data_IF_417794265491
#
_entry.id   IF_417794265491
#
_cell.length_a   1.000
_cell.length_b   1.000
_cell.length_c   1.000
_cell.angle_alpha   90.00
_cell.angle_beta   90.00
_cell.angle_gamma   90.00
#
_symmetry.space_group_name_H-M   'P 1'
#
loop_
_entity.id
_entity.type
_entity.pdbx_description
1 polymer ?
#
# COMPACT_ATOMS: atom_id res chain seq x y z
N UNK A 1 -10.68 -2.22 -14.64
CA UNK A 1 -11.38 -1.84 -13.67
C UNK A 1 -10.95 -0.45 -13.44
N UNK A 2 -12.34 0.65 -13.38
CA UNK A 2 -11.96 2.43 -13.08
C UNK A 2 -11.88 2.61 -11.63
N UNK A 3 -10.52 3.34 -11.50
CA UNK A 3 -10.66 3.97 -10.01
C UNK A 3 -11.84 5.26 -9.64
N UNK A 4 -12.59 4.75 -9.92
CA UNK A 4 -14.41 5.81 -9.87
C UNK A 4 -14.31 6.18 -8.76
N UNK A 5 -14.50 5.57 -7.27
CA UNK A 5 -13.97 6.33 -6.29
C UNK A 5 -12.96 5.88 -5.51
N UNK A 6 -12.55 6.71 -4.86
CA UNK A 6 -11.66 6.49 -3.86
C UNK A 6 -10.88 5.11 -3.15
N UNK A 7 -11.81 4.46 -2.45
CA UNK A 7 -11.34 2.95 -2.07
C UNK A 7 -11.59 1.75 -3.23
N UNK A 8 -12.01 2.51 -4.48
CA UNK A 8 -11.71 1.24 -5.70
C UNK A 8 -10.33 0.74 -6.16
N UNK A 9 -10.15 -0.67 -6.12
CA UNK A 9 -9.15 -1.15 -5.98
C UNK A 9 -8.11 -1.02 -4.90
N UNK A 10 -8.06 -0.38 -3.69
CA UNK A 10 -7.62 -0.12 -2.79
C UNK A 10 -7.72 -1.02 -1.65
N UNK A 11 -9.01 -1.79 -1.43
CA UNK A 11 -9.51 -2.33 -0.46
C UNK A 11 -9.31 -3.39 -0.60
N UNK A 12 -9.05 -4.34 0.51
CA UNK A 12 -8.43 -5.82 0.44
C UNK A 12 -9.39 -6.73 1.82
N UNK A 13 -10.02 -7.72 1.89
CA UNK A 13 -10.08 -8.37 3.06
C UNK A 13 -9.33 -9.03 3.73
N UNK A 14 -9.33 -8.41 5.15
CA UNK A 14 -7.86 -9.49 5.95
C UNK A 14 -8.26 -10.76 6.52
N UNK A 15 -9.17 -11.40 5.98
CA UNK A 15 -9.58 -12.71 6.25
C UNK A 15 -9.38 -13.29 4.94
N UNK A 16 -9.53 -13.09 3.90
CA UNK A 16 -9.59 -13.89 2.92
C UNK A 16 -8.50 -13.26 1.61
N UNK A 17 -8.07 -12.21 1.96
CA UNK A 17 -7.53 -11.30 0.49
C UNK A 17 -7.91 -11.07 -0.37
N UNK A 18 -9.14 -11.14 -0.49
CA UNK A 18 -10.30 -10.69 -1.84
C UNK A 18 -10.66 -9.15 -1.72
N UNK A 19 -10.51 -8.31 -2.99
CA UNK A 19 -11.15 -7.09 -3.02
C UNK A 19 -12.77 -6.99 -2.40
N UNK A 20 -12.66 -5.68 -1.93
CA UNK A 20 -14.19 -4.76 -1.52
C UNK A 20 -14.48 -4.50 -2.35
N UNK A 21 -15.98 -4.79 -2.67
CA UNK A 21 -16.63 -3.79 -3.83
C UNK A 21 -17.62 -2.87 -2.81
N UNK A 22 -17.90 -1.74 -3.60
CA UNK A 22 -18.70 -0.58 -3.26
C UNK A 22 -20.35 -1.18 -3.40
N UNK A 23 -21.18 -1.31 -2.37
CA UNK A 23 -22.70 -0.88 -2.17
C UNK A 23 -23.52 -0.50 -1.90
N UNK A 24 -24.67 -0.02 -2.26
CA UNK A 24 -25.53 0.84 -1.84
C UNK A 24 -26.65 0.24 -1.08
N UNK A 25 -26.76 0.31 -0.05
CA UNK A 25 -27.71 -0.18 0.95
C UNK A 25 -28.83 0.66 1.25
N UNK A 26 -30.21 0.12 1.24
CA UNK A 26 -31.87 1.15 1.18
C UNK A 26 -31.45 2.26 0.46
N UNK A 27 -31.35 2.14 -0.83
CA UNK A 27 -30.76 2.84 -1.53
C UNK A 27 -32.34 3.90 -2.00
N UNK A 28 -33.65 3.22 -1.51
CA UNK A 28 -34.53 3.67 -1.54
C UNK A 28 -35.45 4.66 -0.06
N UNK A 29 -34.64 3.77 1.13
CA UNK A 29 -35.17 4.94 2.12
C UNK A 29 -34.34 5.80 3.03
N UNK A 30 -34.85 6.17 3.67
CA UNK A 30 -33.56 7.67 4.51
C UNK A 30 -32.76 7.09 5.37
N UNK A 31 -32.38 5.52 5.40
CA UNK A 31 -31.29 5.12 6.22
C UNK A 31 -30.30 5.02 4.75
N UNK A 32 -30.43 4.90 3.54
CA UNK A 32 -29.28 4.87 2.45
C UNK A 32 -27.85 5.13 3.13
N UNK A 33 -27.23 3.76 3.14
CA UNK A 33 -25.67 3.77 3.31
C UNK A 33 -24.47 3.62 2.08
N UNK A 34 -23.73 3.73 1.96
CA UNK A 34 -22.90 3.19 0.95
C UNK A 34 -21.93 2.21 1.91
N UNK A 35 -21.81 1.39 1.72
CA UNK A 35 -20.62 -0.21 1.90
C UNK A 35 -20.03 -0.37 0.96
N UNK A 36 -18.79 -1.05 1.69
CA UNK A 36 -17.84 -1.59 1.12
C UNK A 36 -17.89 -3.20 1.62
N UNK A 37 -17.89 -4.28 0.98
CA UNK A 37 -18.00 -5.36 1.13
C UNK A 37 -16.98 -6.53 0.58
N UNK A 38 -16.73 -7.53 1.45
CA UNK A 38 -15.96 -8.34 0.30
C UNK A 38 -16.73 -9.30 -0.83
N UNK A 39 -16.06 -9.30 -1.39
CA UNK A 39 -16.21 -9.85 -3.08
C UNK A 39 -16.62 -10.99 -3.00
N UNK A 40 -15.56 -12.08 -2.05
CA UNK A 40 -15.84 -13.66 -2.20
C UNK A 40 -16.78 -14.22 -1.02
N UNK A 41 -17.26 -13.25 0.00
CA UNK A 41 -18.50 -13.27 0.39
C UNK A 41 -19.73 -13.07 0.01
N UNK A 42 -19.86 -12.30 -0.80
CA UNK A 42 -21.14 -11.58 -1.89
C UNK A 42 -20.89 -12.47 -2.99
N UNK A 43 -20.50 -12.68 -3.71
CA UNK A 43 -20.59 -13.57 -4.78
C UNK A 43 -20.11 -15.45 -4.85
N UNK A 44 -19.62 -15.65 -3.56
CA UNK A 44 -19.44 -16.95 -3.59
C UNK A 44 -20.49 -17.55 -2.29
N UNK A 45 -20.70 -16.74 -1.80
CA UNK A 45 -21.48 -16.79 -0.36
C UNK A 45 -20.82 -16.97 0.92
N UNK A 46 -21.31 -16.59 2.48
CA UNK A 46 -20.85 -16.47 3.49
C UNK A 46 -19.71 -17.36 3.95
N UNK A 47 -19.94 -18.61 3.52
CA UNK A 47 -19.10 -19.63 3.92
C UNK A 47 -17.93 -19.79 3.69
N UNK A 48 -17.57 -19.15 2.28
CA UNK A 48 -16.09 -18.52 1.97
C UNK A 48 -15.35 -17.61 2.79
N UNK A 49 -16.10 -16.64 3.29
CA UNK A 49 -15.78 -15.51 4.15
C UNK A 49 -16.68 -14.84 4.96
N UNK A 50 -16.95 -15.85 6.42
CA UNK A 50 -17.72 -15.99 7.15
C UNK A 50 -17.45 -14.75 8.15
N UNK A 51 -16.33 -14.80 7.95
CA UNK A 51 -15.73 -13.43 9.63
C UNK A 51 -16.06 -12.07 8.78
N UNK A 52 -16.00 -11.93 7.62
CA UNK A 52 -16.01 -10.79 6.86
C UNK A 52 -17.22 -10.14 7.17
N UNK A 53 -17.14 -8.58 7.37
CA UNK A 53 -18.84 -7.87 7.48
C UNK A 53 -18.45 -6.59 6.67
N UNK A 54 -19.88 -5.74 5.95
CA UNK A 54 -19.69 -4.88 5.00
C UNK A 54 -19.01 -3.33 6.30
N UNK A 55 -18.49 -2.87 5.58
CA UNK A 55 -17.92 -1.18 6.29
C UNK A 55 -18.69 -0.10 5.88
N UNK A 56 -19.16 0.68 6.74
CA UNK A 56 -19.94 1.69 6.18
C UNK A 56 -18.83 2.73 5.27
N UNK A 57 -18.56 3.84 3.97
CA UNK A 57 -17.85 4.27 3.48
C UNK A 57 -17.00 5.33 3.89
N UNK A 58 -17.75 6.03 5.22
CA UNK A 58 -17.66 6.56 6.09
C UNK A 58 -17.01 6.41 7.24
N UNK A 59 -16.77 5.34 7.72
CA UNK A 59 -16.16 4.63 9.09
C UNK A 59 -14.89 5.24 8.23
N UNK A 60 -14.53 4.04 7.03
CA UNK A 60 -13.40 4.31 6.41
C UNK A 60 -12.51 5.58 6.01
N UNK A 61 -13.19 6.96 5.85
CA UNK A 61 -12.88 8.07 5.43
C UNK A 61 -12.44 8.60 7.15
N UNK A 62 -12.91 8.71 7.99
CA UNK A 62 -12.90 8.99 9.67
C UNK A 62 -11.75 8.23 10.10
N UNK A 63 -11.76 7.12 9.81
CA UNK A 63 -10.60 5.73 10.15
C UNK A 63 -9.12 6.51 9.55
N UNK A 64 -8.88 7.23 8.06
CA UNK A 64 -8.80 7.54 7.30
C UNK A 64 -7.63 8.98 7.93
N UNK A 65 -8.72 9.52 8.48
CA UNK A 65 -8.28 11.00 9.09
C UNK A 65 -7.53 10.85 10.67
N UNK A 66 -8.42 9.89 11.40
CA UNK A 66 -7.27 9.37 12.44
C UNK A 66 -5.87 9.21 12.84
N UNK A 67 -5.57 7.85 11.05
CA UNK A 67 -4.89 7.36 10.80
C UNK A 67 -4.02 8.68 10.79
N UNK A 68 -4.28 9.29 9.55
CA UNK A 68 -3.40 10.69 9.29
C UNK A 68 -2.66 11.32 10.14
N UNK A 69 -3.55 11.82 11.46
CA UNK A 69 -3.34 12.58 12.96
C UNK A 69 -2.57 11.91 13.48
N UNK A 70 -2.72 10.60 13.47
CA UNK A 70 -1.56 10.00 14.55
C UNK A 70 -0.29 10.02 13.78
N UNK A 71 -0.39 9.85 12.17
CA UNK A 71 1.20 10.29 11.67
C UNK A 71 1.73 11.53 11.87
N UNK A 72 0.92 12.34 11.88
CA UNK A 72 1.75 14.02 11.75
C UNK A 72 1.36 14.24 13.16
N UNK A 73 0.79 13.75 13.86
CA UNK A 73 1.15 14.18 15.82
C UNK A 73 1.99 13.71 16.52
N UNK A 74 2.25 12.33 16.62
CA UNK A 74 2.77 11.69 17.49
C UNK A 74 4.46 11.11 17.00
N UNK A 75 4.07 11.39 15.62
CA UNK A 75 5.49 10.53 14.86
C UNK A 75 6.32 11.09 13.93
N UNK A 76 6.32 12.32 13.70
CA UNK A 76 6.78 13.56 12.68
C UNK A 76 8.77 13.10 12.86
N UNK A 77 9.19 13.01 14.08
CA UNK A 77 10.44 12.48 14.51
C UNK A 77 10.91 11.14 14.09
N UNK A 78 9.17 10.45 14.12
CA UNK A 78 9.91 8.80 13.80
C UNK A 78 10.21 8.79 12.59
N UNK A 79 8.89 9.45 12.06
CA UNK A 79 8.68 9.38 10.59
C UNK A 79 9.96 10.03 9.59
N UNK A 80 10.31 10.98 9.83
CA UNK A 80 11.37 11.54 9.19
C UNK A 80 13.01 10.26 9.59
N UNK A 81 12.92 10.05 11.19
CA UNK A 81 13.99 8.96 11.35
C UNK A 81 13.97 7.51 10.55
N UNK A 82 12.26 7.18 10.38
CA UNK A 82 11.99 5.80 9.44
C UNK A 82 12.65 6.23 8.03
N UNK A 83 12.24 7.35 7.47
CA UNK A 83 12.88 8.39 6.19
C UNK A 83 13.88 8.13 5.82
N UNK A 84 14.66 8.94 7.14
CA UNK A 84 16.33 8.78 6.75
C UNK A 84 17.03 7.59 6.78
N UNK A 85 16.48 6.83 7.88
CA UNK A 85 16.92 5.13 7.64
C UNK A 85 16.80 4.59 6.14
N UNK A 86 15.82 4.44 5.65
CA UNK A 86 14.93 4.12 4.42
C UNK A 86 16.10 4.55 3.25
N UNK A 87 16.20 5.96 3.79
CA UNK A 87 17.18 6.86 2.09
C UNK A 87 19.07 6.48 2.61
N UNK A 88 19.18 6.44 3.92
CA UNK A 88 20.48 5.38 3.73
C UNK A 88 20.76 4.28 3.47
N UNK A 89 19.87 3.56 3.76
CA UNK A 89 19.79 1.86 3.09
C UNK A 89 19.23 2.09 1.49
N UNK A 90 19.35 2.81 0.93
CA UNK A 90 18.96 3.00 -0.19
C UNK A 90 20.11 3.60 -1.10
N UNK A 91 21.06 4.55 -0.51
CA UNK A 91 22.01 5.45 -1.16
C UNK A 91 23.43 4.37 -0.94
N UNK A 92 23.46 3.44 -0.49
CA UNK A 92 25.01 2.44 -0.52
C UNK A 92 24.85 2.53 -2.41
N UNK A 93 25.65 2.57 -3.00
CA UNK A 93 26.08 2.25 -4.19
C UNK A 93 26.02 1.04 -4.71
N UNK A 94 26.35 0.14 -4.10
CA UNK A 94 26.94 -1.34 -3.81
C UNK A 94 26.58 -2.04 -5.05
N UNK A 95 24.98 -1.79 -5.58
CA UNK A 95 24.65 -2.52 -6.41
C UNK A 95 25.00 -2.02 -8.07
N UNK A 96 25.08 -0.57 -8.14
CA UNK A 96 26.11 0.05 -8.73
C UNK A 96 27.71 -0.95 -9.25
N UNK A 97 28.67 -0.71 -8.39
CA UNK A 97 29.62 -1.53 -8.56
C UNK A 97 29.64 -3.11 -8.98
N UNK A 98 28.41 -3.54 -8.42
CA UNK A 98 28.05 -5.01 -8.86
C UNK A 98 28.21 -5.10 -10.03
N UNK A 99 27.00 -4.33 -10.58
CA UNK A 99 26.20 -4.53 -12.30
C UNK A 99 28.09 -4.43 -12.85
N UNK A 100 28.78 -2.77 -12.47
CA UNK A 100 30.16 -2.89 -13.23
C UNK A 100 31.27 -4.03 -13.26
N UNK A 101 31.35 -4.93 -12.33
CA UNK A 101 31.86 -6.14 -12.07
C UNK A 101 31.50 -6.89 -12.72
N UNK A 102 30.34 -7.56 -13.05
CA UNK A 102 29.66 -8.22 -13.93
C UNK A 102 30.06 -7.60 -15.23
N UNK A 103 29.61 -6.54 -15.47
CA UNK A 103 29.69 -6.17 -17.08
C UNK A 103 31.37 -6.38 -18.12
N UNK A 104 31.95 -5.93 -16.67
CA UNK A 104 33.60 -6.19 -17.02
C UNK A 104 33.68 -7.64 -17.48
N UNK A 105 33.50 -8.38 -16.19
CA UNK A 105 33.34 -10.02 -16.65
C UNK A 105 32.90 -10.42 -17.16
N UNK A 106 31.53 -10.09 -17.94
CA UNK A 106 31.24 -10.77 -19.28
C UNK A 106 31.97 -9.80 -20.63
N UNK A 107 32.64 -9.05 -20.70
CA UNK A 107 33.11 -8.71 -21.86
C UNK A 107 34.69 -9.12 -22.01
N UNK A 108 34.96 -9.64 -20.53
CA UNK A 108 36.53 -10.63 -20.88
C UNK A 108 36.16 -11.77 -21.30
N UNK A 109 35.10 -12.53 -20.86
CA UNK A 109 34.51 -13.69 -21.01
C UNK A 109 34.28 -13.61 -22.85
N UNK A 110 33.53 -12.82 -23.72
CA UNK A 110 33.28 -12.74 -24.66
C UNK A 110 34.51 -12.12 -25.35
N UNK A 111 35.59 -11.56 -25.17
CA UNK A 111 37.09 -11.73 -25.37
C UNK A 111 37.48 -12.78 -25.31
N UNK A 112 37.55 -13.92 -24.44
CA UNK A 112 38.25 -14.84 -24.46
C UNK A 112 37.22 -16.43 -25.40
N UNK A 113 35.89 -15.76 -25.49
CA UNK A 113 35.07 -16.71 -26.56
C UNK A 113 35.68 -16.80 -28.01
N UNK A 114 35.97 -15.01 -28.39
CA UNK A 114 36.48 -14.82 -29.44
C UNK A 114 37.79 -15.42 -30.01
N UNK A 115 38.78 -15.25 -28.93
CA UNK A 115 40.19 -15.68 -28.75
C UNK A 115 39.81 -17.68 -29.51
N UNK A 116 39.08 -18.01 -28.29
CA UNK A 116 39.17 -19.54 -28.45
C UNK A 116 38.58 -20.27 -29.94
N UNK A 117 37.71 -19.04 -30.91
CA UNK A 117 37.42 -19.37 -32.19
C UNK A 117 38.42 -19.26 -33.03
N UNK A 118 38.75 -18.09 -32.84
CA UNK A 118 39.82 -17.98 -33.33
C UNK A 118 41.32 -19.50 -33.58
N UNK A 119 41.42 -19.70 -32.39
CA UNK A 119 42.39 -20.66 -32.40
C UNK A 119 41.78 -21.91 -33.19
N UNK A 120 40.22 -22.02 -33.22
CA UNK A 120 40.06 -23.27 -33.58
C UNK A 120 40.13 -23.11 -34.95
N UNK A 121 39.48 -22.13 -35.94
CA UNK A 121 39.65 -21.77 -37.17
C UNK A 121 40.88 -21.65 -38.05
N UNK A 122 42.39 -21.74 -37.04
CA UNK A 122 43.53 -21.43 -37.03
C UNK A 122 44.21 -23.25 -36.66
N UNK A 123 43.51 -24.36 -36.24
CA UNK A 123 43.74 -25.48 -36.12
C UNK A 123 44.79 -25.57 -35.19
N UNK A 124 44.56 -24.72 -34.47
CA UNK A 124 45.59 -25.04 -32.99
C UNK A 124 44.54 -26.05 -31.84
N UNK A 125 43.09 -25.42 -32.19
CA UNK A 125 42.56 -26.24 -30.70
C UNK A 125 41.50 -27.52 -31.89
N UNK A 126 41.66 -28.86 -30.91
CA UNK A 126 40.87 -29.46 -31.38
C UNK A 126 39.37 -29.71 -30.97
N UNK A 127 38.24 -29.76 -32.27
CA UNK A 127 36.83 -29.41 -32.33
C UNK A 127 36.48 -29.79 -30.64
N UNK A 128 36.48 -31.03 -30.17
CA UNK A 128 36.00 -31.61 -28.65
C UNK A 128 36.21 -30.59 -27.66
N UNK A 129 37.35 -29.67 -27.81
CA UNK A 129 37.91 -28.97 -26.55
C UNK A 129 37.56 -27.82 -27.19
N UNK A 130 37.43 -27.28 -28.35
CA UNK A 130 36.64 -26.17 -28.36
C UNK A 130 34.73 -26.12 -28.23
N UNK A 131 34.47 -27.31 -28.52
CA UNK A 131 32.98 -27.49 -27.99
C UNK A 131 32.50 -27.03 -26.47
N UNK A 132 33.77 -27.98 -25.47
CA UNK A 132 33.36 -27.92 -24.53
C UNK A 132 33.70 -26.86 -23.88
N UNK A 133 34.70 -26.14 -24.21
CA UNK A 133 35.05 -24.91 -23.99
C UNK A 133 33.91 -24.00 -24.09
N UNK A 134 33.90 -23.35 -25.42
CA UNK A 134 32.11 -22.48 -25.75
C UNK A 134 31.49 -23.03 -24.85
N UNK A 135 30.48 -24.04 -24.75
CA UNK A 135 29.36 -24.58 -24.30
C UNK A 135 29.69 -23.66 -22.40
N UNK A 136 31.06 -24.01 -21.60
CA UNK A 136 31.45 -23.85 -20.73
C UNK A 136 31.26 -22.09 -20.59
N UNK A 137 31.89 -21.08 -22.05
CA UNK A 137 31.90 -19.83 -21.30
C UNK A 137 30.47 -19.52 -21.79
N UNK A 138 29.40 -20.15 -22.78
CA UNK A 138 27.80 -19.51 -23.06
C UNK A 138 27.46 -19.49 -21.41
N UNK A 139 27.29 -20.80 -21.13
CA UNK A 139 26.74 -20.96 -19.17
C UNK A 139 27.09 -19.84 -18.60
N UNK A 140 28.61 -19.56 -18.44
CA UNK A 140 28.69 -18.68 -17.81
C UNK A 140 28.13 -17.22 -17.90
N UNK A 141 28.23 -16.82 -19.44
CA UNK A 141 27.99 -15.63 -20.03
C UNK A 141 25.85 -15.24 -19.60
N UNK A 142 25.32 -16.54 -19.69
CA UNK A 142 23.64 -16.97 -19.17
C UNK A 142 23.53 -16.40 -17.95
N UNK A 143 24.56 -16.73 -16.51
CA UNK A 143 24.52 -16.86 -15.60
C UNK A 143 24.95 -15.42 -15.34
N UNK A 144 25.83 -14.60 -15.86
CA UNK A 144 25.79 -13.52 -15.64
C UNK A 144 24.83 -12.62 -16.09
N UNK A 145 23.79 -12.21 -17.61
CA UNK A 145 22.79 -11.55 -17.92
C UNK A 145 22.30 -11.79 -17.00
N UNK A 146 21.63 -13.17 -16.12
CA UNK A 146 20.53 -13.08 -15.38
C UNK A 146 20.99 -12.75 -13.85
N UNK A 147 22.01 -12.28 -13.52
CA UNK A 147 22.18 -11.33 -12.43
C UNK A 147 21.95 -9.85 -12.70
N UNK A 148 22.51 -9.67 -13.74
CA UNK A 148 22.21 -8.36 -14.55
C UNK A 148 21.01 -7.77 -14.71
N UNK A 149 20.40 -8.78 -14.45
CA UNK A 149 19.13 -8.48 -15.24
C UNK A 149 18.04 -8.06 -13.91
N UNK A 150 18.77 -9.17 -12.69
CA UNK A 150 18.10 -9.43 -11.25
C UNK A 150 18.03 -7.62 -10.68
N UNK A 151 19.98 -7.60 -10.83
CA UNK A 151 20.46 -5.88 -10.11
C UNK A 151 19.64 -5.43 -10.76
N UNK A 152 19.23 -4.90 -12.57
CA UNK A 152 18.69 -3.93 -12.82
C UNK A 152 17.18 -3.19 -12.09
N UNK A 153 16.53 -4.58 -11.75
CA UNK A 153 15.37 -4.43 -11.78
C UNK A 153 15.64 -4.34 -10.38
N UNK A 154 16.25 -4.80 -9.05
CA UNK A 154 16.26 -3.75 -8.09
C UNK A 154 16.60 -2.14 -7.79
N UNK A 155 17.47 -1.93 -8.69
CA UNK A 155 17.82 -0.30 -8.87
C UNK A 155 16.24 0.25 -9.27
N UNK A 156 15.86 -0.07 -10.36
CA UNK A 156 14.66 0.49 -10.70
C UNK A 156 13.47 0.61 -9.59
N UNK A 157 13.44 -0.58 -8.78
CA UNK A 157 12.63 -0.87 -7.37
C UNK A 157 13.33 0.52 -6.58
N UNK A 158 14.06 0.52 -6.19
CA UNK A 158 14.46 1.91 -5.30
C UNK A 158 14.41 2.86 -5.66
N UNK A 159 14.73 3.14 -6.89
CA UNK A 159 14.62 4.20 -7.31
C UNK A 159 12.89 4.87 -7.52
N UNK A 160 11.81 3.91 -7.86
CA UNK A 160 11.05 4.23 -7.50
C UNK A 160 10.61 4.55 -5.93
N UNK A 161 11.16 3.35 -5.07
CA UNK A 161 10.45 4.16 -3.86
C UNK A 161 11.35 5.01 -3.19
N UNK A 162 12.49 5.88 -3.50
CA UNK A 162 12.99 7.24 -3.81
C UNK A 162 11.62 8.29 -3.99
N UNK A 163 11.27 7.48 -5.05
CA UNK A 163 10.40 8.74 -5.65
C UNK A 163 9.08 8.82 -4.86
N UNK A 164 8.94 8.08 -4.35
CA UNK A 164 7.65 7.64 -3.43
C UNK A 164 7.07 7.88 -2.59
N UNK A 165 8.61 7.80 -1.41
CA UNK A 165 8.93 8.40 -0.43
C UNK A 165 9.18 10.16 -0.51
N UNK A 166 9.89 10.75 -1.38
CA UNK A 166 9.44 12.10 -2.07
C UNK A 166 8.43 12.95 -2.41
N UNK A 167 7.36 11.87 -2.83
CA UNK A 167 6.10 12.19 -3.27
C UNK A 167 5.23 12.45 -1.80
N UNK A 168 5.64 11.50 -0.78
CA UNK A 168 5.27 11.79 0.29
C UNK A 168 5.58 12.93 1.71
N UNK A 169 6.88 13.06 1.13
CA UNK A 169 7.34 14.19 2.53
C UNK A 169 6.53 15.28 1.45
N UNK A 170 6.27 15.21 0.56
CA UNK A 170 5.95 16.62 0.01
C UNK A 170 4.23 16.76 0.04
N UNK A 171 3.53 15.39 0.55
CA UNK A 171 2.62 15.62 0.61
C UNK A 171 2.00 15.81 2.20
N UNK A 172 3.02 15.58 3.29
CA UNK A 172 2.83 15.68 4.62
C UNK A 172 3.08 17.39 5.08
N UNK A 173 4.15 17.35 4.11
CA UNK A 173 4.94 19.28 4.28
C UNK A 173 3.50 20.17 3.77
N UNK A 174 2.71 20.05 2.69
CA UNK A 174 1.65 20.51 2.07
C UNK A 174 0.90 20.62 2.68
N UNK A 175 0.21 19.65 3.59
CA UNK A 175 -1.16 19.45 4.11
C UNK A 175 -1.25 19.49 5.75
N UNK A 176 -1.55 20.54 6.62
CA UNK A 176 -1.64 20.56 7.99
C UNK A 176 -2.70 19.02 8.28
N UNK A 177 -3.33 19.44 9.49
CA UNK A 177 -4.15 18.83 9.87
C UNK A 177 -5.31 18.77 9.17
N UNK A 178 -5.66 17.55 9.08
CA UNK A 178 -6.59 17.21 8.05
C UNK A 178 -8.07 16.70 8.75
N UNK A 179 -8.88 17.78 8.55
CA UNK A 179 -10.08 17.68 9.75
C UNK A 179 -11.01 16.60 8.64
N UNK A 180 -11.43 16.82 6.89
CA UNK A 180 -12.01 16.41 6.06
C UNK A 180 -11.15 14.75 5.60
N UNK A 181 -12.04 13.92 4.57
CA UNK A 181 -11.35 13.36 4.16
C UNK A 181 -10.92 13.74 2.35
N UNK A 182 -9.70 13.61 2.60
CA UNK A 182 -8.93 14.36 0.95
C UNK A 182 -8.61 12.89 0.18
N UNK A 183 -9.67 12.72 -1.14
CA UNK A 183 -8.87 11.98 -2.20
C UNK A 183 -7.93 12.11 -2.07
N UNK A 184 -7.29 13.47 -2.90
CA UNK A 184 -5.84 13.65 -3.27
C UNK A 184 -5.39 13.05 -2.46
N UNK A 185 -4.87 13.36 -1.50
CA UNK A 185 -4.24 12.99 -0.31
C UNK A 185 -4.46 11.67 0.12
N UNK A 186 -5.21 10.85 -0.11
CA UNK A 186 -5.21 9.75 0.48
C UNK A 186 -4.90 8.86 -1.02
N UNK A 187 -4.68 8.95 -2.17
CA UNK A 187 -4.71 8.82 -2.95
C UNK A 187 -3.26 8.41 -3.30
N UNK A 188 -2.60 9.94 -2.82
CA UNK A 188 -1.07 9.68 -3.27
C UNK A 188 0.01 9.40 -1.75
N UNK A 189 -0.70 9.12 -0.59
CA UNK A 189 -0.04 8.62 0.33
C UNK A 189 -0.44 7.08 0.49
N UNK A 190 -1.57 6.73 0.04
CA UNK A 190 -1.84 5.05 0.64
C UNK A 190 -1.87 4.11 -0.71
N UNK A 191 -1.03 3.07 -0.42
CA UNK A 191 -1.27 1.67 -1.20
C UNK A 191 -1.87 0.94 -1.06
N UNK A 192 -2.75 0.82 -0.15
CA UNK A 192 -3.41 -0.51 -0.26
C UNK A 192 -4.20 -0.55 1.84
N UNK A 193 -5.59 -1.00 1.69
CA UNK A 193 -6.08 -0.95 2.99
C UNK A 193 -7.23 -2.04 3.18
N UNK A 194 -6.40 -2.51 4.51
CA UNK A 194 -7.05 -3.96 4.90
C UNK A 194 -8.31 -3.60 5.52
N UNK A 195 -9.57 -4.28 5.46
CA UNK A 195 -10.54 -4.48 6.28
C UNK A 195 -10.41 -5.72 7.23
N UNK A 196 -11.28 -5.75 7.90
CA UNK A 196 -11.51 -6.89 9.09
C UNK A 196 -9.71 -7.41 9.13
N UNK A 197 -9.61 -8.60 10.15
CA UNK A 197 -8.36 -9.43 10.65
C UNK A 197 -8.50 -10.11 12.03
N UNK A 198 -7.58 -9.67 12.49
CA UNK A 198 -7.32 -10.08 13.84
C UNK A 198 -6.54 -9.11 14.94
N UNK A 199 -7.09 -8.92 16.21
CA UNK A 199 -6.24 -8.36 17.17
C UNK A 199 -4.74 -8.98 17.46
N UNK A 200 -4.10 -8.31 18.58
CA UNK A 200 -3.29 -8.60 18.81
C UNK A 200 -3.13 -10.36 19.93
N UNK A 201 -3.95 -10.58 20.21
CA UNK A 201 -4.82 -11.31 21.31
C UNK A 201 -5.87 -12.32 20.45
N UNK A 202 -5.57 -12.34 19.04
CA UNK A 202 -6.05 -13.40 18.18
C UNK A 202 -7.65 -13.39 18.31
N UNK A 203 -8.56 -12.24 18.73
CA UNK A 203 -9.87 -11.90 18.20
C UNK A 203 -10.35 -11.73 17.14
N UNK A 204 -11.04 -12.02 16.15
CA UNK A 204 -11.94 -11.15 14.85
C UNK A 204 -12.15 -10.11 15.17
N UNK A 205 -11.72 -9.04 14.75
CA UNK A 205 -12.29 -7.48 14.61
C UNK A 205 -12.35 -7.75 12.55
N UNK A 206 -14.22 -8.10 12.47
CA UNK A 206 -14.23 -7.67 11.20
C UNK A 206 -14.44 -6.11 10.73
N UNK A 207 -14.08 -5.23 11.86
CA UNK A 207 -14.36 -3.63 11.52
C UNK A 207 -12.39 -2.97 11.74
N UNK A 208 -12.04 -3.91 11.98
CA UNK A 208 -9.99 -3.34 12.10
C UNK A 208 -9.83 -2.97 10.40
N UNK A 209 -8.96 -1.84 10.47
CA UNK A 209 -9.10 -1.41 9.67
C UNK A 209 -7.35 -1.18 9.44
N UNK A 210 -6.51 -1.60 8.71
CA UNK A 210 -5.12 -1.46 8.45
C UNK A 210 -4.63 -0.21 7.06
N UNK A 211 -4.10 0.52 7.44
CA UNK A 211 -3.72 1.25 6.34
C UNK A 211 -2.20 1.24 6.12
N UNK A 212 -1.89 0.60 4.85
CA UNK A 212 -0.54 0.70 4.77
C UNK A 212 -0.24 1.69 3.52
N UNK A 213 1.01 2.74 3.95
CA UNK A 213 1.19 3.13 3.07
C UNK A 213 2.27 3.29 2.33
N UNK A 214 2.59 4.19 1.01
CA UNK A 214 3.66 3.80 -0.27
C UNK A 214 4.48 4.19 0.38
N UNK A 215 5.18 3.81 1.44
CA UNK A 215 6.46 3.99 2.06
C UNK A 215 6.68 2.49 2.55
N UNK A 216 5.48 2.07 2.93
CA UNK A 216 5.57 0.62 3.80
C UNK A 216 5.15 0.69 5.44
N UNK A 217 5.11 1.99 5.50
CA UNK A 217 4.29 1.78 6.71
C UNK A 217 3.20 1.89 7.41
N UNK A 218 2.65 1.31 8.69
CA UNK A 218 1.35 0.34 8.57
C UNK A 218 0.74 1.31 9.62
N UNK A 219 -0.53 1.30 9.52
CA UNK A 219 -1.25 2.07 11.07
C UNK A 219 -2.34 0.92 10.66
N UNK A 220 -2.68 1.16 11.99
CA UNK A 220 -4.00 0.18 12.41
C UNK A 220 -4.86 0.42 13.02
N UNK A 221 -6.22 0.39 13.12
CA UNK A 221 -7.29 1.19 13.96
C UNK A 221 -8.46 0.11 14.29
N UNK A 222 -8.65 -0.19 14.93
CA UNK A 222 -8.97 -1.58 15.84
C UNK A 222 -10.68 -1.18 16.49
N UNK A 223 -11.74 -1.73 15.79
CA UNK A 223 -13.24 -1.63 16.38
C UNK A 223 -13.90 -0.26 15.50
N UNK A 224 -13.34 -0.13 14.32
CA UNK A 224 -13.58 1.52 13.68
C UNK A 224 -15.01 2.11 13.63
N UNK A 225 -15.69 0.52 13.12
CA UNK A 225 -17.07 0.93 13.10
C UNK A 225 -17.98 1.67 14.52
N UNK A 226 -17.28 1.08 15.39
CA UNK A 226 -18.01 1.02 16.55
C UNK A 226 -17.71 2.49 17.59
N UNK A 227 -16.19 2.51 16.99
CA UNK A 227 -15.70 4.13 17.37
C UNK A 227 -16.23 5.57 16.95
N UNK A 228 -16.54 5.09 15.44
CA UNK A 228 -16.80 6.16 14.93
C UNK A 228 -18.60 6.05 14.60
N UNK A 229 -19.69 5.08 14.71
CA UNK A 229 -21.01 4.88 15.11
C UNK A 229 -21.07 6.00 16.29
N UNK A 230 -20.71 5.44 17.47
CA UNK A 230 -20.78 5.75 19.05
C UNK A 230 -20.21 7.43 18.53
N UNK A 231 -19.33 7.93 18.15
CA UNK A 231 -19.20 9.44 17.88
C UNK A 231 -20.35 10.29 17.52
N UNK A 232 -20.71 9.71 16.22
CA UNK A 232 -22.05 9.90 15.64
C UNK A 232 -23.21 9.84 16.71
N UNK A 233 -23.16 8.61 17.03
CA UNK A 233 -25.05 9.32 18.59
C UNK A 233 -24.65 9.73 19.59
N UNK A 234 -23.34 10.23 19.63
CA UNK A 234 -23.31 11.80 20.54
C UNK A 234 -23.50 13.05 19.90
N UNK A 235 -23.02 13.09 18.90
CA UNK A 235 -23.72 14.51 18.08
C UNK A 235 -24.87 14.66 17.55
N UNK A 236 -25.05 13.46 17.59
CA UNK A 236 -27.01 13.45 17.14
C UNK A 236 -27.58 13.74 18.27
N UNK A 237 -27.47 13.29 19.09
CA UNK A 237 -27.72 13.90 20.37
C UNK A 237 -27.66 14.71 21.06
N UNK A 238 -26.51 15.45 20.72
CA UNK A 238 -26.18 16.78 21.36
C UNK A 238 -27.00 17.69 20.41
N UNK A 239 -27.14 16.75 19.20
CA UNK A 239 -28.02 18.25 18.32
C UNK A 239 -29.74 18.38 18.85
N UNK A 240 -30.11 16.81 18.71
CA UNK A 240 -31.49 16.92 19.26
C UNK A 240 -31.81 17.34 20.52
N UNK A 241 -30.72 17.77 21.56
CA UNK A 241 -31.01 18.70 22.47
C UNK A 241 -30.44 19.62 22.73
N UNK A 242 -29.89 20.33 21.57
CA UNK A 242 -29.70 21.83 21.51
C UNK A 242 -31.04 22.24 20.49
N UNK A 243 -31.85 21.57 19.53
CA UNK A 243 -32.59 21.95 19.09
C UNK A 243 -34.00 21.87 20.09
N UNK A 244 -34.39 21.21 20.92
CA UNK A 244 -35.20 20.78 22.27
C UNK A 244 -35.34 21.85 23.02
N UNK A 245 -33.72 22.43 23.45
CA UNK A 245 -33.52 23.82 24.31
C UNK A 245 -33.90 25.09 23.33
N UNK A 246 -33.79 24.95 21.97
CA UNK A 246 -34.49 26.14 21.62
C UNK A 246 -35.45 26.34 21.01
N UNK A 247 -36.91 25.69 21.30
CA UNK A 247 -37.79 25.12 20.76
C UNK A 247 -38.56 25.88 22.60
N UNK A 248 -38.12 24.91 23.17
CA UNK A 248 -38.60 25.24 24.84
C UNK A 248 -38.35 26.98 25.05
N UNK A 249 -37.22 27.72 24.44
CA UNK A 249 -36.64 28.85 24.36
C UNK A 249 -38.17 29.78 24.21
N UNK A 250 -38.85 28.65 22.54
CA UNK A 250 -39.38 29.75 21.78
C UNK A 250 -40.64 29.84 22.51
N UNK A 251 -41.46 28.79 22.63
CA UNK A 251 -42.66 28.52 23.66
C UNK A 251 -42.28 29.31 24.92
N UNK A 252 -41.43 29.83 25.87
CA UNK A 252 -41.27 30.97 26.67
C UNK A 252 -41.54 32.19 25.92
N UNK A 253 -40.97 32.66 25.07
CA UNK A 253 -40.82 34.26 24.73
C UNK A 253 -42.55 33.99 23.81
N UNK A 254 -43.53 33.27 23.73
CA UNK A 254 -44.10 33.50 22.79
C UNK A 254 -45.64 34.03 23.98
N UNK A 255 -45.02 33.77 25.41
CA UNK A 255 -45.90 33.69 26.17
C UNK A 255 -45.53 35.29 26.99
N UNK A 256 -44.80 36.14 26.70
CA UNK A 256 -44.85 37.29 27.39
C UNK A 256 -44.77 38.75 25.97
#
# INVERSE_FOLDING_TARGET
YSRQYAFSCLLECGFCGANLSRRRWHSSSKYKKTIWQCVKSTKDGKRFCPDSKGIPEQVIEEAFIESYKMLCADNKDVLDEFISRVEKTLSEDSAKDKVLKLQKSADNLQVKRKKLLENYLEGIVAQDIYEETDVGYERKLSDIKANLAMLEQQMQDEVSLKRRIADFKKALSKNGVLEEFDRGIFESIIEKVIVGGYDEDGNKDPYKITFIYKTGFRNEIGNAKERFDKSKSIGDKAKELCSHIVDEVKDVCSYV
#
